data_IF_441127076732
#
_entry.id   IF_441127076732
#
_cell.length_a   1.000
_cell.length_b   1.000
_cell.length_c   1.000
_cell.angle_alpha   90.00
_cell.angle_beta   90.00
_cell.angle_gamma   90.00
#
_symmetry.space_group_name_H-M   'P 1'
#
loop_
_entity.id
_entity.type
_entity.pdbx_description
1 polymer ?
#
# COMPACT_ATOMS: atom_id res chain seq x y z
N UNK A 1 28.35 72.22 -20.02
CA UNK A 1 28.46 70.94 -20.74
C UNK A 1 26.65 70.70 -20.64
N UNK A 2 26.08 70.81 -21.48
CA UNK A 2 24.35 70.93 -21.30
C UNK A 2 24.28 69.36 -21.99
N UNK A 3 23.73 68.37 -21.31
CA UNK A 3 23.05 67.26 -22.10
C UNK A 3 21.89 67.15 -21.49
N UNK A 4 21.01 67.14 -22.63
CA UNK A 4 20.55 65.96 -23.21
C UNK A 4 19.08 65.25 -23.05
N UNK A 5 18.01 65.92 -23.58
CA UNK A 5 16.73 65.29 -23.59
C UNK A 5 16.38 63.85 -23.58
N UNK A 6 15.22 63.13 -22.76
CA UNK A 6 14.79 62.06 -23.07
C UNK A 6 13.18 61.66 -22.31
N UNK A 7 12.54 61.48 -23.64
CA UNK A 7 11.11 61.37 -23.74
C UNK A 7 10.78 59.68 -23.18
N UNK A 8 9.63 59.97 -22.46
CA UNK A 8 9.20 58.84 -21.89
C UNK A 8 7.83 58.55 -22.54
N UNK A 9 8.16 57.39 -23.12
CA UNK A 9 7.09 56.71 -24.17
C UNK A 9 6.30 55.77 -23.47
N UNK A 10 4.67 56.36 -24.52
CA UNK A 10 3.31 55.48 -24.13
C UNK A 10 3.50 53.94 -23.27
N UNK A 11 3.00 53.90 -22.31
CA UNK A 11 1.66 52.67 -21.24
C UNK A 11 1.24 52.34 -22.35
N UNK A 12 2.08 50.70 -23.39
CA UNK A 12 1.19 50.22 -23.78
C UNK A 12 0.68 48.66 -22.90
N UNK A 13 -0.43 48.37 -23.79
CA UNK A 13 -1.10 47.02 -23.78
C UNK A 13 -1.05 46.61 -21.87
N UNK A 14 -2.73 46.53 -21.76
CA UNK A 14 -3.46 45.80 -20.51
C UNK A 14 -3.68 44.77 -21.58
N UNK A 15 -3.43 43.62 -21.36
CA UNK A 15 -4.28 42.39 -21.95
C UNK A 15 -3.78 41.31 -21.93
N UNK A 16 -2.98 40.37 -21.16
CA UNK A 16 -3.02 39.18 -20.82
C UNK A 16 -3.67 38.49 -20.67
N UNK A 17 -4.40 37.55 -21.77
CA UNK A 17 -5.18 36.83 -21.37
C UNK A 17 -4.90 35.77 -20.38
N UNK A 18 -4.88 35.51 -19.05
CA UNK A 18 -4.54 34.43 -18.18
C UNK A 18 -5.30 33.04 -18.45
N UNK A 19 -4.49 32.58 -18.97
CA UNK A 19 -5.14 30.88 -19.71
C UNK A 19 -5.06 30.12 -18.19
N UNK A 20 -6.23 30.13 -17.37
CA UNK A 20 -6.72 29.62 -16.39
C UNK A 20 -6.95 27.97 -16.91
N UNK A 21 -5.78 26.83 -17.01
CA UNK A 21 -5.57 25.70 -16.94
C UNK A 21 -5.75 25.46 -15.26
N UNK A 22 -6.85 24.97 -15.27
CA UNK A 22 -7.69 24.45 -14.06
C UNK A 22 -7.24 22.80 -14.24
N UNK A 23 -5.74 22.72 -13.38
CA UNK A 23 -5.33 21.71 -13.01
C UNK A 23 -5.97 21.11 -11.95
N UNK A 24 -6.62 20.04 -11.93
CA UNK A 24 -7.33 19.21 -11.12
C UNK A 24 -6.33 18.82 -10.15
N UNK A 25 -6.51 18.94 -8.77
CA UNK A 25 -5.00 18.25 -7.98
C UNK A 25 -4.96 16.99 -8.39
N UNK A 26 -4.03 16.28 -9.01
CA UNK A 26 -3.63 14.36 -8.87
C UNK A 26 -3.92 14.66 -7.42
N UNK A 27 -4.46 13.95 -6.54
CA UNK A 27 -4.58 13.35 -5.44
C UNK A 27 -3.73 12.54 -5.54
N UNK A 28 -1.98 12.54 -5.78
CA UNK A 28 -0.90 11.90 -5.00
C UNK A 28 -1.34 11.58 -3.70
N UNK A 29 -2.07 10.31 -3.50
CA UNK A 29 -2.18 9.57 -2.66
C UNK A 29 -0.68 9.51 -2.09
N UNK A 30 0.64 10.28 -1.34
CA UNK A 30 1.58 9.92 -0.87
C UNK A 30 1.30 8.35 0.46
N UNK A 31 1.18 7.12 -0.04
CA UNK A 31 0.78 6.57 1.04
C UNK A 31 1.99 6.44 1.64
N UNK A 32 2.23 7.34 3.11
CA UNK A 32 3.32 6.68 3.96
C UNK A 32 3.09 5.55 4.29
N UNK A 33 4.50 4.64 3.39
CA UNK A 33 3.95 3.00 3.81
C UNK A 33 3.94 2.46 4.92
N UNK A 34 2.83 2.94 5.80
CA UNK A 34 2.69 2.68 7.26
C UNK A 34 3.06 0.56 6.88
N UNK A 35 4.18 0.39 7.40
CA UNK A 35 4.62 -0.83 7.70
C UNK A 35 3.52 -2.05 7.87
N UNK A 36 2.47 -1.91 8.67
CA UNK A 36 1.71 -2.34 8.94
C UNK A 36 0.25 -2.11 8.01
N UNK A 37 0.07 -3.67 7.23
CA UNK A 37 -1.36 -3.53 6.20
C UNK A 37 -1.78 -4.53 6.67
N UNK A 38 -3.41 -4.30 6.30
CA UNK A 38 -4.16 -6.02 6.59
C UNK A 38 -3.75 -6.60 6.12
N UNK A 39 -3.53 -8.49 6.88
CA UNK A 39 -3.73 -9.12 6.21
C UNK A 39 -4.52 -9.71 4.89
N UNK A 40 -5.47 -9.48 4.93
CA UNK A 40 -5.92 -9.67 3.64
C UNK A 40 -5.53 -8.74 2.32
N UNK A 41 -4.82 -7.52 2.59
CA UNK A 41 -4.34 -6.78 1.35
C UNK A 41 -3.18 -7.84 0.96
N UNK A 42 -1.96 -8.42 1.88
CA UNK A 42 -1.38 -9.48 1.89
C UNK A 42 -1.41 -10.31 1.01
N UNK A 43 -2.51 -11.08 1.33
CA UNK A 43 -3.11 -12.56 0.87
C UNK A 43 -3.71 -12.31 -1.17
N UNK A 44 -4.14 -10.65 -1.08
CA UNK A 44 -4.29 -9.98 -2.10
C UNK A 44 -2.92 -10.28 -3.48
N UNK A 45 -2.06 -10.04 -2.71
CA UNK A 45 -0.65 -9.31 -3.22
C UNK A 45 0.18 -10.08 -3.52
N UNK A 46 -0.22 -11.38 -2.41
CA UNK A 46 0.52 -13.10 -2.65
C UNK A 46 -0.14 -13.88 -4.09
N UNK A 47 -1.71 -13.65 -4.13
CA UNK A 47 -2.40 -14.28 -5.26
C UNK A 47 -2.03 -14.05 -6.28
N UNK A 48 -1.44 -12.13 -6.23
CA UNK A 48 -1.47 -11.45 -7.95
C UNK A 48 -0.01 -12.16 -8.08
N UNK A 49 1.05 -12.60 -7.13
CA UNK A 49 2.43 -12.27 -8.04
C UNK A 49 2.49 -13.87 -7.98
N UNK A 50 2.06 -14.95 -7.36
CA UNK A 50 1.85 -16.77 -7.16
C UNK A 50 1.07 -17.14 -7.94
N UNK A 51 0.12 -16.52 -8.80
CA UNK A 51 -1.12 -16.79 -9.55
C UNK A 51 -1.83 -18.25 -8.32
N UNK A 52 -2.06 -17.84 -7.81
CA UNK A 52 -2.96 -18.33 -6.43
C UNK A 52 -4.36 -17.94 -6.03
N UNK A 53 -5.42 -18.88 -5.50
CA UNK A 53 -6.20 -18.10 -4.91
C UNK A 53 -6.22 -18.57 -3.62
N UNK A 54 -6.50 -17.61 -2.83
CA UNK A 54 -6.74 -17.23 -1.17
C UNK A 54 -8.30 -17.64 -0.83
N UNK A 55 -8.80 -18.70 0.06
CA UNK A 55 -9.34 -19.06 0.91
C UNK A 55 -9.83 -18.39 2.15
N UNK A 56 -10.25 -17.66 2.33
CA UNK A 56 -10.65 -17.31 4.02
C UNK A 56 -12.00 -16.76 4.20
N UNK A 57 -12.06 -16.21 5.91
CA UNK A 57 -13.25 -15.83 6.63
C UNK A 57 -12.37 -14.26 7.05
N UNK A 58 -13.42 -13.78 6.52
CA UNK A 58 -13.19 -12.25 6.38
C UNK A 58 -13.43 -11.92 7.90
N UNK A 59 -14.08 -12.42 8.67
CA UNK A 59 -14.55 -12.11 10.15
C UNK A 59 -13.40 -12.83 11.05
N UNK A 60 -12.67 -13.64 10.69
CA UNK A 60 -11.42 -14.30 11.99
C UNK A 60 -9.77 -13.29 11.21
N UNK A 61 -9.79 -12.77 9.75
CA UNK A 61 -8.54 -11.96 9.74
C UNK A 61 -8.98 -10.48 9.87
N UNK A 62 -9.72 -9.95 10.24
CA UNK A 62 -10.26 -8.43 10.13
C UNK A 62 -9.17 -7.70 10.80
N UNK A 63 -8.82 -7.98 11.87
CA UNK A 63 -7.94 -7.41 12.71
C UNK A 63 -6.51 -7.51 12.98
N UNK A 64 -5.89 -8.60 11.77
CA UNK A 64 -4.47 -9.33 11.79
C UNK A 64 -4.26 -8.31 11.07
N UNK A 65 -2.92 -6.97 11.91
CA UNK A 65 -2.30 -6.47 10.65
C UNK A 65 -0.72 -6.93 11.06
N UNK A 66 -0.46 -6.95 9.48
CA UNK A 66 0.70 -7.50 9.07
C UNK A 66 1.87 -6.37 8.78
N UNK A 67 3.41 -7.07 9.20
CA UNK A 67 4.77 -6.07 8.63
C UNK A 67 4.70 -6.22 6.90
N UNK A 68 4.12 -5.45 6.07
CA UNK A 68 4.91 -6.22 4.34
C UNK A 68 6.24 -6.05 4.35
N UNK A 69 6.71 -5.01 5.48
CA UNK A 69 8.70 -4.81 4.83
C UNK A 69 9.64 -6.55 5.17
N UNK A 70 8.56 -7.23 5.71
CA UNK A 70 9.39 -8.64 6.62
C UNK A 70 8.84 -9.56 5.44
N UNK A 71 8.03 -9.23 4.84
CA UNK A 71 7.30 -10.77 4.01
C UNK A 71 7.84 -10.94 2.81
N UNK A 72 8.49 -11.78 2.37
CA UNK A 72 8.93 -12.08 0.87
C UNK A 72 7.49 -12.66 -0.30
N UNK A 73 7.21 -11.36 -1.04
CA UNK A 73 6.87 -11.78 -1.80
C UNK A 73 6.69 -12.73 -2.79
N UNK A 74 8.43 -13.26 -2.65
CA UNK A 74 8.69 -13.36 -3.99
C UNK A 74 8.50 -15.23 -3.89
N UNK A 75 8.62 -15.62 -3.10
CA UNK A 75 8.41 -16.91 -2.67
C UNK A 75 7.05 -17.23 -1.44
N UNK A 76 6.43 -18.24 -2.09
CA UNK A 76 5.17 -18.25 -1.50
C UNK A 76 5.31 -18.68 -0.04
N UNK A 77 5.84 -20.01 -0.05
CA UNK A 77 6.27 -20.81 0.88
C UNK A 77 6.84 -19.97 2.28
N UNK A 78 7.82 -19.44 1.72
CA UNK A 78 8.49 -17.96 2.63
C UNK A 78 7.46 -17.04 3.35
N UNK A 79 7.00 -16.88 2.66
CA UNK A 79 5.75 -15.59 3.13
C UNK A 79 4.60 -16.46 4.02
N UNK A 80 4.06 -17.95 3.82
CA UNK A 80 3.68 -18.24 4.26
C UNK A 80 3.81 -18.95 5.59
N UNK A 81 5.06 -19.41 5.64
CA UNK A 81 5.84 -19.68 6.54
C UNK A 81 5.90 -18.40 7.93
N UNK A 82 6.16 -17.90 7.28
CA UNK A 82 6.43 -16.04 7.99
C UNK A 82 4.71 -16.12 8.64
N UNK A 83 3.96 -16.15 8.07
CA UNK A 83 2.79 -15.59 8.33
C UNK A 83 1.64 -16.92 9.44
N UNK A 84 2.24 -17.90 8.99
CA UNK A 84 2.17 -18.99 10.50
C UNK A 84 3.00 -18.76 11.78
N UNK A 85 4.09 -18.55 12.24
CA UNK A 85 5.17 -18.25 13.42
C UNK A 85 4.64 -17.08 13.65
N UNK A 86 4.16 -16.25 13.26
CA UNK A 86 3.91 -14.69 13.63
C UNK A 86 2.21 -14.36 13.99
N UNK A 87 1.70 -15.39 13.29
CA UNK A 87 0.05 -14.43 13.46
C UNK A 87 -0.69 -16.05 13.54
N UNK A 88 -0.31 -16.85 14.23
CA UNK A 88 -1.32 -18.06 14.28
C UNK A 88 -2.44 -18.44 13.40
N UNK A 89 -1.91 -18.26 12.60
CA UNK A 89 -2.64 -18.87 11.14
C UNK A 89 -1.77 -20.25 10.52
N UNK A 90 -3.06 -20.91 10.21
CA UNK A 90 -2.90 -22.60 9.52
C UNK A 90 -3.23 -22.24 7.95
N UNK A 91 -1.88 -23.08 7.56
CA UNK A 91 -2.75 -23.03 5.55
C UNK A 91 -2.50 -24.44 4.95
N UNK A 92 -3.48 -24.45 4.48
CA UNK A 92 -3.83 -25.73 3.34
C UNK A 92 -3.74 -25.41 1.92
N UNK A 93 -2.64 -25.69 1.18
CA UNK A 93 -2.61 -25.83 0.11
C UNK A 93 -3.61 -26.96 -0.85
N UNK A 94 -4.28 -26.52 -1.65
CA UNK A 94 -5.04 -27.51 -2.62
C UNK A 94 -5.14 -26.96 -4.09
N UNK A 95 -5.09 -27.87 -5.22
CA UNK A 95 -5.32 -27.26 -6.35
C UNK A 95 -5.42 -25.85 -6.81
N UNK A 96 -3.86 -25.48 -6.51
CA UNK A 96 -3.70 -23.82 -6.64
C UNK A 96 -4.61 -22.59 -5.78
N UNK A 97 -5.37 -23.26 -4.59
CA UNK A 97 -5.86 -22.62 -3.45
C UNK A 97 -4.88 -22.84 -2.33
N UNK A 98 -5.10 -21.62 -1.72
CA UNK A 98 -4.52 -21.50 -0.50
C UNK A 98 -5.64 -21.31 0.89
N UNK A 99 -6.31 -22.10 1.20
CA UNK A 99 -7.00 -22.47 2.48
C UNK A 99 -6.55 -21.60 3.74
N UNK A 100 -7.00 -20.67 4.16
CA UNK A 100 -6.44 -19.98 5.43
C UNK A 100 -7.31 -20.16 6.59
N UNK A 101 -6.69 -20.90 7.85
CA UNK A 101 -7.58 -20.71 9.12
C UNK A 101 -6.68 -20.71 10.07
N UNK A 102 -7.81 -19.51 10.64
CA UNK A 102 -7.45 -18.94 12.04
C UNK A 102 -7.37 -19.99 13.15
N UNK A 103 -6.04 -20.20 13.92
CA UNK A 103 -5.52 -21.12 14.70
C UNK A 103 -5.96 -20.35 16.21
N UNK A 104 -6.87 -21.10 17.23
CA UNK A 104 -6.99 -20.09 18.46
C UNK A 104 -5.71 -20.61 18.72
N UNK A 105 -4.44 -19.49 19.22
CA UNK A 105 -3.30 -20.27 20.17
C UNK A 105 -3.87 -20.99 21.04
N UNK A 106 -3.80 -22.55 20.70
CA UNK A 106 -3.68 -23.49 22.33
C UNK A 106 -2.87 -22.14 23.48
N UNK A 107 -3.25 -22.12 24.00
CA UNK A 107 -2.62 -21.26 25.54
C UNK A 107 -1.72 -23.05 26.15
N UNK A 108 -1.10 -22.79 25.91
CA UNK A 108 -0.14 -23.71 26.32
C UNK A 108 0.05 -23.60 28.14
N UNK A 109 -0.62 -23.63 28.85
CA UNK A 109 -1.34 -23.89 30.04
C UNK A 109 0.30 -24.53 30.37
N UNK A 110 1.38 -23.75 31.08
CA UNK A 110 1.94 -23.85 32.17
C UNK A 110 3.62 -24.89 32.05
N UNK A 111 4.52 -24.52 32.06
CA UNK A 111 5.34 -24.62 32.94
C UNK A 111 5.25 -25.24 34.16
N UNK A 112 5.98 -26.79 34.37
CA UNK A 112 6.42 -27.35 35.14
C UNK A 112 7.38 -27.88 35.17
#
# INVERSE_FOLDING_TARGET
MKKTAISIAVLGFLCLSETAYASAPAHLQQSVYSAKVPLTKVFEKLGRTTNMHFFYSASDLGDILVDDRKLNYGSLQEALGYLKRNYSIDFMIRNNTVTVKKVAMASAEKKL
#
